data_IF_747929789913
#
_entry.id   IF_747929789913
#
_cell.length_a   1.000
_cell.length_b   1.000
_cell.length_c   1.000
_cell.angle_alpha   90.00
_cell.angle_beta   90.00
_cell.angle_gamma   90.00
#
_symmetry.space_group_name_H-M   'P 1'
#
loop_
_entity.id
_entity.type
_entity.pdbx_description
1 polymer ?
#
# COMPACT_ATOMS: atom_id res chain seq x y z
N UNK A 1 0.29 -46.44 -39.49
CA UNK A 1 1.17 -45.02 -39.29
C UNK A 1 0.27 -44.91 -38.05
N UNK A 2 0.74 -44.43 -37.06
CA UNK A 2 0.06 -43.67 -35.62
C UNK A 2 -1.44 -44.16 -34.99
N UNK A 3 -1.68 -45.05 -34.20
CA UNK A 3 -1.04 -45.04 -32.66
C UNK A 3 -1.51 -43.24 -31.89
N UNK A 4 -2.38 -43.22 -31.08
CA UNK A 4 -2.19 -43.39 -29.67
C UNK A 4 -3.52 -42.51 -29.04
N UNK A 5 -4.25 -42.53 -28.24
CA UNK A 5 -4.91 -43.79 -27.20
C UNK A 5 -6.41 -43.03 -26.02
N UNK A 6 -7.06 -43.86 -25.80
CA UNK A 6 -7.31 -44.28 -24.86
C UNK A 6 -7.14 -42.61 -23.88
N UNK A 7 -8.39 -42.35 -22.75
CA UNK A 7 -9.54 -43.18 -22.42
C UNK A 7 -10.05 -42.18 -21.34
N UNK A 8 -11.17 -42.55 -21.34
CA UNK A 8 -12.70 -42.17 -20.69
C UNK A 8 -12.43 -41.31 -18.82
N UNK A 9 -13.80 -40.87 -18.62
CA UNK A 9 -14.08 -41.24 -17.58
C UNK A 9 -13.88 -40.44 -16.26
N UNK A 10 -14.81 -39.20 -15.94
CA UNK A 10 -15.32 -38.64 -14.45
C UNK A 10 -15.01 -38.68 -13.45
N UNK A 11 -14.85 -37.76 -12.50
CA UNK A 11 -15.13 -37.95 -11.20
C UNK A 11 -16.55 -36.41 -10.59
N UNK A 12 -17.32 -36.77 -9.71
CA UNK A 12 -18.16 -35.95 -9.24
C UNK A 12 -17.69 -35.69 -8.31
N UNK A 13 -18.38 -34.33 -7.81
CA UNK A 13 -17.88 -33.28 -6.64
C UNK A 13 -17.83 -34.27 -5.22
N UNK A 14 -16.80 -33.35 -4.36
CA UNK A 14 -17.37 -33.27 -3.21
C UNK A 14 -16.56 -32.05 -2.07
N UNK A 15 -17.10 -31.46 -1.31
CA UNK A 15 -16.76 -30.54 -1.02
C UNK A 15 -15.10 -30.61 0.40
N UNK A 16 -15.29 -29.08 1.07
CA UNK A 16 -14.05 -28.54 1.22
C UNK A 16 -13.45 -29.33 2.62
N UNK A 17 -12.20 -29.09 2.86
CA UNK A 17 -11.59 -29.62 4.24
C UNK A 17 -10.79 -28.30 4.37
N UNK A 18 -11.21 -27.41 5.90
CA UNK A 18 -10.61 -26.46 6.33
C UNK A 18 -9.41 -26.69 7.28
N UNK A 19 -8.24 -25.47 7.04
CA UNK A 19 -6.80 -25.69 7.41
C UNK A 19 -6.74 -25.16 8.97
N UNK A 20 -6.58 -26.25 9.73
CA UNK A 20 -6.07 -26.14 11.18
C UNK A 20 -4.74 -24.53 11.27
N UNK A 21 -4.97 -23.99 12.16
CA UNK A 21 -3.67 -23.14 12.61
C UNK A 21 -3.06 -23.57 13.68
N UNK A 22 -1.74 -23.05 14.10
CA UNK A 22 -1.12 -24.09 14.92
C UNK A 22 -1.91 -23.23 16.12
N UNK A 23 -1.59 -24.79 17.02
CA UNK A 23 -1.71 -24.27 18.36
C UNK A 23 -0.13 -23.61 18.87
N UNK A 24 -0.24 -22.25 19.51
CA UNK A 24 0.61 -22.13 20.26
C UNK A 24 0.82 -22.60 21.78
N UNK A 25 1.48 -23.23 22.02
CA UNK A 25 1.92 -24.29 23.36
C UNK A 25 3.16 -23.08 24.03
N UNK A 26 2.28 -22.54 25.10
CA UNK A 26 2.98 -22.25 25.74
C UNK A 26 3.78 -22.92 26.89
N UNK A 27 5.36 -22.51 27.06
CA UNK A 27 6.02 -23.42 28.03
C UNK A 27 6.42 -22.07 29.06
N UNK A 28 6.05 -22.12 29.82
CA UNK A 28 6.32 -21.54 30.96
C UNK A 28 7.60 -21.85 31.66
N UNK A 29 8.45 -21.02 32.27
CA UNK A 29 9.27 -20.31 33.44
C UNK A 29 10.12 -21.17 34.13
N UNK A 30 11.13 -21.58 33.54
CA UNK A 30 12.76 -21.51 34.03
C UNK A 30 13.98 -20.57 33.70
N UNK A 31 14.52 -19.64 34.41
CA UNK A 31 15.32 -20.14 35.61
C UNK A 31 15.77 -18.44 36.09
N UNK A 32 15.67 -18.32 37.60
CA UNK A 32 16.38 -17.84 38.16
C UNK A 32 17.16 -16.45 38.16
N UNK A 33 16.72 -15.20 38.78
CA UNK A 33 17.44 -14.19 39.05
C UNK A 33 18.58 -14.34 39.59
N UNK A 34 19.90 -13.38 39.21
CA UNK A 34 21.10 -13.41 40.37
C UNK A 34 21.00 -12.10 40.40
N UNK A 35 20.78 -11.64 41.35
CA UNK A 35 20.81 -10.45 42.03
C UNK A 35 21.99 -9.17 42.27
N UNK A 36 22.16 -7.99 41.51
CA UNK A 36 23.28 -7.10 41.69
C UNK A 36 22.73 -5.93 41.93
N UNK A 37 22.57 -5.69 44.03
CA UNK A 37 22.24 -3.89 43.85
C UNK A 37 23.46 -3.17 44.15
N UNK A 38 24.00 -2.12 42.67
CA UNK A 38 24.85 -0.93 43.39
C UNK A 38 24.30 0.26 42.73
N UNK A 39 24.46 1.07 43.76
CA UNK A 39 23.94 2.27 43.49
C UNK A 39 25.08 3.18 42.81
N UNK A 40 24.43 4.01 42.30
CA UNK A 40 24.83 5.72 42.56
C UNK A 40 23.47 7.00 41.42
N UNK A 41 23.93 7.62 41.87
CA UNK A 41 23.45 8.99 41.43
C UNK A 41 24.52 9.54 40.78
N UNK A 42 23.69 9.88 39.00
CA UNK A 42 24.30 11.00 38.14
C UNK A 42 23.40 11.53 37.77
N UNK A 43 23.41 12.72 37.30
CA UNK A 43 22.74 13.63 36.95
C UNK A 43 22.95 13.33 35.11
N UNK A 44 22.59 13.74 34.28
CA UNK A 44 23.12 13.29 33.02
C UNK A 44 21.71 13.97 31.52
N UNK A 45 22.08 15.68 31.37
CA UNK A 45 21.63 15.75 30.67
C UNK A 45 22.04 15.45 29.05
N UNK A 46 21.27 14.40 28.54
CA UNK A 46 21.58 14.39 27.54
C UNK A 46 20.87 15.06 26.25
N UNK A 47 21.39 15.98 25.62
CA UNK A 47 21.15 17.15 24.69
C UNK A 47 21.76 15.73 23.63
N UNK A 48 20.47 15.03 22.77
CA UNK A 48 20.91 14.42 21.65
C UNK A 48 20.73 15.81 20.17
N UNK A 49 22.46 16.06 20.55
CA UNK A 49 22.91 16.51 19.26
C UNK A 49 21.90 15.70 17.98
N UNK A 50 22.01 16.45 16.44
CA UNK A 50 21.81 16.25 15.41
C UNK A 50 22.01 14.72 15.00
N UNK A 51 21.06 14.32 14.41
CA UNK A 51 20.78 13.45 13.28
C UNK A 51 21.17 14.88 11.88
N UNK A 52 22.56 14.21 11.33
CA UNK A 52 22.81 14.64 10.02
C UNK A 52 21.81 13.67 9.24
N UNK A 53 21.07 14.48 8.89
CA UNK A 53 19.57 13.97 7.71
C UNK A 53 20.88 13.76 6.42
N UNK A 54 20.85 12.64 6.57
CA UNK A 54 22.02 11.67 5.15
C UNK A 54 21.39 12.50 4.12
N UNK A 55 21.54 13.66 3.38
CA UNK A 55 20.82 13.83 2.44
C UNK A 55 21.45 12.79 1.25
N UNK A 56 20.59 12.29 1.43
CA UNK A 56 20.27 11.23 0.27
C UNK A 56 20.09 12.15 -1.24
N UNK A 57 21.12 11.73 -1.92
CA UNK A 57 21.06 12.22 -2.85
C UNK A 57 20.19 11.65 -4.20
N UNK A 58 19.11 11.85 -4.07
CA UNK A 58 17.99 10.96 -5.07
C UNK A 58 17.98 11.30 -5.89
N UNK A 59 18.28 10.73 -6.95
CA UNK A 59 17.46 10.71 -8.35
C UNK A 59 15.77 11.49 -8.12
N UNK A 60 15.54 12.22 -9.08
CA UNK A 60 14.36 13.04 -8.69
C UNK A 60 12.59 12.58 -8.50
N UNK A 61 12.25 11.85 -7.20
CA UNK A 61 11.14 10.85 -7.08
C UNK A 61 10.26 11.17 -7.80
N UNK A 62 9.33 10.20 -8.43
CA UNK A 62 8.16 10.55 -9.01
C UNK A 62 7.24 10.80 -7.93
N UNK A 63 6.13 11.50 -7.92
CA UNK A 63 5.17 11.57 -6.69
C UNK A 63 4.74 10.25 -7.16
N UNK A 64 3.56 9.76 -6.36
CA UNK A 64 2.83 8.76 -6.22
C UNK A 64 0.85 9.09 -6.52
N UNK A 65 0.50 8.79 -7.53
CA UNK A 65 -0.81 8.82 -7.47
C UNK A 65 -1.49 8.04 -7.13
N UNK A 66 -2.05 7.56 -6.20
CA UNK A 66 -2.86 6.48 -5.75
C UNK A 66 -4.81 6.67 -6.46
N UNK A 67 -5.06 6.06 -6.99
CA UNK A 67 -6.30 5.56 -7.06
C UNK A 67 -7.28 4.85 -6.42
N UNK A 68 -8.11 4.95 -5.90
CA UNK A 68 -9.39 4.49 -4.88
C UNK A 68 -10.44 3.94 -5.68
N UNK A 69 -10.42 2.65 -6.07
CA UNK A 69 -11.06 1.82 -6.88
C UNK A 69 -12.01 0.87 -6.25
N UNK A 70 -12.88 0.60 -7.14
CA UNK A 70 -13.62 -1.04 -6.94
C UNK A 70 -13.98 -2.18 -8.11
N UNK A 71 -13.83 -3.11 -8.03
CA UNK A 71 -14.28 -4.45 -8.68
C UNK A 71 -15.60 -3.94 -9.85
N UNK A 72 -15.35 -3.82 -10.63
CA UNK A 72 -16.83 -3.06 -12.18
C UNK A 72 -16.67 -1.98 -11.83
N UNK A 73 -16.14 -1.00 -11.87
CA UNK A 73 -16.60 0.82 -11.99
C UNK A 73 -16.07 1.51 -13.19
N UNK A 74 -16.96 1.51 -14.20
CA UNK A 74 -16.77 2.27 -15.68
C UNK A 74 -16.21 3.63 -15.69
N UNK A 75 -16.92 4.43 -14.23
CA UNK A 75 -16.15 5.64 -13.91
C UNK A 75 -14.62 5.60 -13.73
N UNK A 76 -14.05 4.77 -13.02
CA UNK A 76 -12.72 4.33 -12.71
C UNK A 76 -12.01 4.03 -14.34
N UNK A 77 -13.02 3.00 -15.06
CA UNK A 77 -11.90 2.59 -16.58
C UNK A 77 -11.56 3.73 -17.48
N UNK A 78 -12.47 4.63 -17.27
CA UNK A 78 -12.56 6.39 -18.13
C UNK A 78 -11.57 6.90 -17.57
N UNK A 79 -11.72 6.63 -16.20
CA UNK A 79 -10.36 7.82 -15.33
C UNK A 79 -8.80 7.21 -15.68
N UNK A 80 -8.70 5.89 -15.72
CA UNK A 80 -7.33 5.22 -16.33
C UNK A 80 -6.94 5.73 -17.53
N UNK A 81 -7.97 5.78 -18.63
CA UNK A 81 -7.72 6.40 -19.81
C UNK A 81 -7.41 7.47 -19.57
N UNK A 82 -7.90 8.56 -19.24
CA UNK A 82 -7.34 9.68 -19.26
C UNK A 82 -5.86 10.13 -18.14
N UNK A 83 -5.76 9.15 -17.50
CA UNK A 83 -4.43 9.10 -17.20
C UNK A 83 -3.36 8.97 -17.52
N UNK A 84 -3.52 7.52 -19.00
CA UNK A 84 -2.15 7.27 -19.94
C UNK A 84 -1.21 8.15 -20.17
N UNK A 85 -1.82 9.25 -20.70
CA UNK A 85 -1.08 10.14 -21.38
C UNK A 85 0.08 10.99 -19.67
N UNK A 86 -0.28 10.82 -19.17
CA UNK A 86 0.58 11.47 -17.65
C UNK A 86 1.52 10.74 -16.95
N UNK A 87 1.67 8.60 -17.25
CA UNK A 87 1.60 8.08 -16.78
C UNK A 87 3.28 7.93 -16.38
N UNK A 88 3.69 8.69 -17.25
CA UNK A 88 5.16 8.80 -17.02
C UNK A 88 5.70 9.51 -16.14
N UNK A 89 4.87 10.76 -15.54
CA UNK A 89 5.55 11.87 -14.63
C UNK A 89 5.01 11.23 -13.25
N UNK A 90 4.42 10.06 -12.83
CA UNK A 90 4.38 9.51 -11.41
C UNK A 90 3.89 8.32 -11.45
N UNK A 91 4.39 7.62 -10.40
CA UNK A 91 4.52 6.56 -9.57
C UNK A 91 2.25 5.85 -9.94
N UNK A 92 1.70 5.30 -10.37
CA UNK A 92 0.61 4.56 -10.43
C UNK A 92 0.56 3.56 -9.23
N UNK A 93 -0.39 3.91 -8.16
CA UNK A 93 -1.11 2.65 -7.30
C UNK A 93 -2.58 2.44 -7.32
N UNK A 94 -2.83 1.67 -6.95
CA UNK A 94 -4.62 1.17 -7.22
C UNK A 94 -4.64 0.65 -5.71
N UNK A 95 -5.89 1.35 -4.98
CA UNK A 95 -6.35 0.62 -4.26
C UNK A 95 -7.68 -0.05 -3.93
N UNK A 96 -8.21 -1.34 -4.16
CA UNK A 96 -9.65 -1.71 -4.31
C UNK A 96 -10.25 -1.18 -3.01
N UNK A 97 -11.27 -0.47 -2.77
CA UNK A 97 -11.52 0.12 -1.37
C UNK A 97 -12.56 -0.96 -0.87
N UNK A 98 -13.02 -2.24 -1.75
CA UNK A 98 -13.60 -3.27 -1.16
C UNK A 98 -12.66 -4.49 -0.57
N UNK A 99 -11.56 -4.32 -0.87
CA UNK A 99 -10.44 -5.14 0.33
C UNK A 99 -10.41 -5.57 0.94
N UNK A 100 -10.20 -6.30 1.47
CA UNK A 100 -9.88 -6.78 3.57
C UNK A 100 -9.02 -5.60 3.58
N UNK A 101 -9.48 -5.44 4.55
CA UNK A 101 -7.90 -4.66 5.51
C UNK A 101 -8.54 -3.05 4.66
N UNK A 102 -9.53 -2.79 4.27
CA UNK A 102 -9.65 -1.27 3.74
C UNK A 102 -10.95 -0.66 3.78
N UNK A 103 -11.43 -1.22 4.86
CA UNK A 103 -12.89 -1.06 5.17
C UNK A 103 -12.96 0.65 5.73
N UNK A 104 -11.56 1.47 6.04
CA UNK A 104 -11.78 2.38 6.14
C UNK A 104 -12.11 3.60 4.86
N UNK A 105 -11.82 3.05 4.54
CA UNK A 105 -11.35 3.20 2.44
C UNK A 105 -12.92 3.12 2.21
N UNK A 106 -13.51 2.06 2.46
CA UNK A 106 -14.70 1.96 1.87
C UNK A 106 -15.68 2.90 2.51
N UNK A 107 -15.76 2.80 3.58
CA UNK A 107 -16.41 3.74 4.67
C UNK A 107 -16.49 4.96 3.64
N UNK A 108 -15.33 5.62 3.70
CA UNK A 108 -14.99 6.93 2.96
C UNK A 108 -15.45 7.39 1.78
N UNK A 109 -15.31 6.37 1.17
CA UNK A 109 -14.64 6.55 -0.20
C UNK A 109 -16.33 5.77 -1.04
N UNK A 110 -16.99 5.02 -0.91
CA UNK A 110 -17.99 4.07 -1.23
C UNK A 110 -18.99 5.04 -2.16
N UNK A 111 -18.67 5.76 -2.26
CA UNK A 111 -20.08 6.82 -3.09
C UNK A 111 -19.52 8.14 -3.54
N UNK A 112 -17.93 8.06 -3.51
CA UNK A 112 -16.78 9.35 -4.32
C UNK A 112 -16.03 8.72 -4.75
N UNK A 113 -15.93 7.52 -5.16
CA UNK A 113 -14.95 6.49 -6.22
C UNK A 113 -15.43 6.89 -7.80
N UNK A 114 -14.41 7.38 -8.83
CA UNK A 114 -12.98 6.76 -8.43
C UNK A 114 -12.48 8.47 -7.57
N UNK A 115 -11.50 8.38 -6.71
CA UNK A 115 -10.86 9.28 -5.97
C UNK A 115 -9.28 9.05 -5.97
N UNK A 116 -8.57 10.31 -6.09
CA UNK A 116 -7.22 10.47 -6.36
C UNK A 116 -6.53 11.05 -5.40
N UNK A 117 -5.22 10.46 -4.73
CA UNK A 117 -4.46 11.17 -4.04
C UNK A 117 -3.04 11.40 -4.49
N UNK A 118 -2.57 12.55 -4.31
CA UNK A 118 -1.25 12.84 -4.55
C UNK A 118 -0.43 13.01 -3.61
N UNK A 119 0.59 11.96 -2.93
CA UNK A 119 1.51 11.60 -2.20
C UNK A 119 0.99 11.77 -0.70
N UNK A 120 -0.56 10.38 -0.97
CA UNK A 120 -1.21 10.63 0.34
C UNK A 120 -1.91 11.65 0.70
N UNK A 121 -2.02 12.25 -0.35
CA UNK A 121 -2.97 14.27 -0.37
C UNK A 121 -4.13 13.92 -1.00
N UNK A 122 -5.47 14.39 -0.65
CA UNK A 122 -6.40 13.97 -1.60
C UNK A 122 -6.20 15.51 -2.97
N UNK A 123 -6.46 14.90 -4.01
CA UNK A 123 -6.10 15.39 -4.92
C UNK A 123 -7.29 15.82 -5.91
N UNK A 124 -8.34 15.08 -6.09
CA UNK A 124 -9.69 15.11 -6.84
C UNK A 124 -10.32 13.64 -6.43
N UNK A 125 -11.52 13.78 -7.09
CA UNK A 125 -12.50 12.72 -6.89
C UNK A 125 -13.55 12.65 -8.17
N UNK A 126 -14.60 11.75 -8.98
CA UNK A 126 -15.32 11.45 -9.87
C UNK A 126 -14.88 11.44 -11.04
N UNK A 127 -14.40 12.08 -11.52
CA UNK A 127 -14.00 12.57 -12.83
C UNK A 127 -12.31 13.19 -12.78
N UNK A 128 -11.29 12.41 -13.62
CA UNK A 128 -10.19 13.27 -13.64
C UNK A 128 -10.49 14.62 -14.13
N UNK A 129 -9.54 15.55 -14.08
CA UNK A 129 -9.17 16.78 -13.58
C UNK A 129 -8.09 17.44 -13.77
N UNK A 130 -7.81 17.01 -15.16
CA UNK A 130 -6.37 17.38 -16.35
C UNK A 130 -5.63 18.69 -15.40
N UNK A 131 -6.35 19.78 -15.77
CA UNK A 131 -5.81 20.99 -15.21
C UNK A 131 -5.31 21.38 -13.92
N UNK A 132 -6.13 20.28 -12.94
CA UNK A 132 -5.75 20.18 -11.44
C UNK A 132 -3.93 19.42 -11.65
N UNK A 133 -4.15 18.26 -11.93
CA UNK A 133 -3.24 17.25 -12.35
C UNK A 133 -1.97 17.71 -12.59
N UNK A 134 -2.04 18.71 -14.08
CA UNK A 134 -1.63 19.22 -14.63
C UNK A 134 -0.25 19.94 -14.04
N UNK A 135 -1.38 21.24 -13.26
CA UNK A 135 -0.67 21.72 -12.25
C UNK A 135 0.01 21.42 -10.77
N UNK A 136 -0.57 20.70 -10.13
CA UNK A 136 0.25 20.14 -8.85
C UNK A 136 1.11 18.96 -9.44
N UNK A 137 1.39 18.07 -10.90
CA UNK A 137 2.42 17.60 -11.08
C UNK A 137 3.84 18.61 -11.21
N UNK A 138 3.25 19.27 -11.86
CA UNK A 138 4.28 20.84 -12.53
C UNK A 138 5.23 21.51 -11.06
N UNK A 139 4.05 21.33 -10.29
CA UNK A 139 4.74 22.16 -8.95
C UNK A 139 5.81 21.44 -8.05
N UNK A 140 5.43 19.79 -8.45
CA UNK A 140 6.48 18.88 -7.26
C UNK A 140 7.08 18.82 -8.57
N UNK A 141 7.13 19.07 -9.61
CA UNK A 141 8.68 19.22 -10.50
C UNK A 141 9.47 20.34 -10.27
N UNK A 142 9.14 21.30 -9.79
CA UNK A 142 9.50 22.97 -9.71
C UNK A 142 9.85 22.11 -8.32
N UNK A 143 9.57 21.80 -7.81
CA UNK A 143 10.34 21.45 -6.16
C UNK A 143 11.12 20.49 -5.84
N UNK A 144 10.99 19.90 -6.86
CA UNK A 144 12.60 18.66 -6.67
C UNK A 144 13.79 19.57 -7.78
N UNK A 145 13.70 20.53 -8.19
CA UNK A 145 14.58 21.26 -9.10
C UNK A 145 15.33 22.41 -8.02
N UNK A 146 14.54 23.09 -7.30
CA UNK A 146 14.89 23.96 -6.25
C UNK A 146 16.07 22.99 -5.04
#
# INVERSE_FOLDING_TARGET
MGKVSDAQASYVLRSPKMAAGPAFLATSKWMRAAFAIATKLHLGNTSLNGSSFTRFSTKSALPVLTLYTKHVCPLCDEAKVALESYRHRFQFEEVDIKAKGNEAWFEKYRYEIPVFHLNGSFLMKHRVNEEVLERELSKFEEQQRG
#
